data_IF_691804595960
#
_entry.id   IF_691804595960
#
_cell.length_a   1.000
_cell.length_b   1.000
_cell.length_c   1.000
_cell.angle_alpha   90.00
_cell.angle_beta   90.00
_cell.angle_gamma   90.00
#
_symmetry.space_group_name_H-M   'P 1'
#
loop_
_entity.id
_entity.type
_entity.pdbx_description
1 polymer ?
#
# COMPACT_ATOMS: atom_id res chain seq x y z
N UNK A 1 -0.68 -2.15 -26.28
CA UNK A 1 -1.54 -3.10 -25.41
C UNK A 1 -0.75 -4.47 -25.37
N UNK A 2 0.54 -4.69 -24.02
CA UNK A 2 1.30 -6.03 -24.02
C UNK A 2 0.31 -6.27 -22.89
N UNK A 3 -0.15 -7.67 -23.21
CA UNK A 3 -0.87 -8.05 -21.86
C UNK A 3 0.59 -8.70 -21.16
N UNK A 4 0.52 -8.24 -20.08
CA UNK A 4 1.07 -8.44 -18.49
C UNK A 4 0.23 -9.23 -18.22
N UNK A 5 0.33 -10.48 -18.08
CA UNK A 5 -0.17 -11.16 -17.18
C UNK A 5 -1.33 -11.00 -16.01
N UNK A 6 -2.19 -11.20 -15.69
CA UNK A 6 -3.01 -10.59 -14.68
C UNK A 6 -2.22 -11.62 -13.86
N UNK A 7 -1.71 -10.85 -12.73
CA UNK A 7 -0.91 -11.51 -11.70
C UNK A 7 -2.14 -11.78 -10.32
N UNK A 8 -2.35 -12.30 -10.11
CA UNK A 8 -3.38 -12.79 -8.98
C UNK A 8 -2.50 -12.99 -7.80
N UNK A 9 -3.12 -12.98 -6.47
CA UNK A 9 -2.42 -13.02 -5.38
C UNK A 9 -2.47 -14.70 -5.13
N UNK A 10 -3.55 -15.55 -5.71
CA UNK A 10 -4.00 -16.49 -5.17
C UNK A 10 -2.95 -17.78 -6.26
N UNK A 11 -2.94 -17.29 -7.61
CA UNK A 11 -2.28 -17.87 -8.61
C UNK A 11 -0.64 -17.85 -8.41
N UNK A 12 -0.45 -16.35 -7.84
CA UNK A 12 1.16 -16.52 -7.21
C UNK A 12 1.69 -17.82 -5.82
N UNK A 13 0.41 -17.72 -5.08
CA UNK A 13 0.38 -18.55 -3.85
C UNK A 13 0.27 -20.06 -4.04
N UNK A 14 -0.20 -20.93 -5.44
CA UNK A 14 -0.12 -21.89 -5.97
C UNK A 14 1.04 -22.33 -6.47
N UNK A 15 1.20 -21.52 -7.01
CA UNK A 15 3.36 -21.63 -7.63
C UNK A 15 3.95 -21.96 -6.06
N UNK A 16 4.01 -23.07 -5.77
CA UNK A 16 5.33 -23.59 -4.59
C UNK A 16 6.38 -23.42 -4.45
N UNK A 17 7.10 -23.17 -5.42
CA UNK A 17 8.45 -22.88 -5.71
C UNK A 17 8.53 -21.43 -5.62
N UNK A 18 7.77 -20.42 -5.57
CA UNK A 18 7.80 -19.30 -5.03
C UNK A 18 7.73 -18.85 -3.40
N UNK A 19 8.91 -18.08 -3.25
CA UNK A 19 9.20 -17.99 -1.86
C UNK A 19 7.86 -16.30 -1.57
N UNK A 20 6.91 -16.30 -0.91
CA UNK A 20 5.89 -15.30 -0.83
C UNK A 20 5.12 -15.25 0.58
N UNK A 21 5.13 -13.87 1.12
CA UNK A 21 4.73 -13.49 2.24
C UNK A 21 3.62 -13.14 2.11
N UNK A 22 2.49 -14.28 2.62
CA UNK A 22 1.01 -13.12 2.60
C UNK A 22 0.70 -12.18 4.08
N UNK A 23 0.02 -11.89 3.89
CA UNK A 23 -0.96 -10.41 4.44
C UNK A 23 -1.71 -11.67 5.43
N UNK A 24 -1.65 -11.91 6.52
CA UNK A 24 -3.12 -12.83 6.89
C UNK A 24 -4.33 -11.73 7.53
N UNK A 25 -4.06 -10.77 7.88
CA UNK A 25 -4.91 -9.36 8.51
C UNK A 25 -5.73 -9.01 7.31
N UNK A 26 -7.21 -9.34 7.44
CA UNK A 26 -7.61 -8.74 6.26
C UNK A 26 -8.02 -7.10 6.35
N UNK A 27 -7.81 -6.10 5.12
CA UNK A 27 -7.88 -5.16 4.67
C UNK A 27 -8.88 -4.44 3.92
N UNK A 28 -9.67 -3.64 3.69
CA UNK A 28 -10.27 -2.99 3.12
C UNK A 28 -9.53 -2.17 1.79
N UNK A 29 -10.29 -2.49 0.34
CA UNK A 29 -10.30 -2.07 -0.55
C UNK A 29 -11.11 -0.34 -0.65
N UNK A 30 -10.04 0.60 -0.23
CA UNK A 30 -10.88 2.35 -0.67
C UNK A 30 -10.17 3.05 -1.83
N UNK A 31 -9.68 2.09 -2.63
CA UNK A 31 -9.08 2.90 -3.95
C UNK A 31 -9.74 2.56 -4.89
N UNK A 32 -9.96 3.67 -6.28
CA UNK A 32 -10.40 3.25 -7.22
C UNK A 32 -10.28 2.55 -8.18
N UNK A 33 -8.83 1.84 -8.08
CA UNK A 33 -7.75 0.43 -8.46
C UNK A 33 -8.23 -0.56 -7.48
N UNK A 34 -8.41 -2.04 -8.38
CA UNK A 34 -8.86 -3.02 -7.09
C UNK A 34 -7.83 -3.93 -7.23
N UNK A 35 -6.92 -3.64 -7.90
CA UNK A 35 -5.83 -4.60 -8.25
C UNK A 35 -4.15 -3.67 -8.23
N UNK A 36 -3.04 -4.35 -7.90
CA UNK A 36 -1.93 -3.48 -8.53
C UNK A 36 -0.92 -4.42 -7.59
N UNK A 37 0.50 -4.28 -8.52
CA UNK A 37 1.95 -4.43 -8.42
C UNK A 37 2.70 -4.02 -8.66
N UNK A 38 3.73 -3.77 -7.60
CA UNK A 38 4.83 -2.77 -7.86
C UNK A 38 5.90 -3.00 -6.23
N UNK A 39 7.18 -1.86 -7.18
CA UNK A 39 8.06 -2.10 -5.96
C UNK A 39 7.76 -1.44 -4.50
N UNK A 40 7.71 -2.06 -3.67
CA UNK A 40 7.70 -1.50 -2.16
C UNK A 40 8.75 -0.30 -2.40
N UNK A 41 7.93 0.54 -1.15
CA UNK A 41 8.64 2.03 -0.76
C UNK A 41 8.20 1.78 0.75
N UNK A 42 8.89 1.26 1.54
CA UNK A 42 8.46 1.63 2.94
C UNK A 42 8.40 2.83 3.68
N UNK A 43 7.52 3.19 4.77
CA UNK A 43 6.97 4.05 5.34
C UNK A 43 6.47 3.62 6.85
N UNK A 44 7.15 4.19 7.57
CA UNK A 44 6.75 3.93 9.45
C UNK A 44 6.35 4.83 9.92
N UNK A 45 5.33 4.90 10.42
CA UNK A 45 4.60 6.75 11.13
C UNK A 45 3.74 5.87 12.46
N UNK A 46 3.31 7.17 13.09
CA UNK A 46 2.26 6.69 13.92
C UNK A 46 1.32 8.15 13.56
N UNK A 47 0.44 7.94 13.64
CA UNK A 47 -0.79 9.08 13.67
C UNK A 47 -0.06 9.91 13.02
N UNK A 48 0.67 10.29 12.11
CA UNK A 48 0.71 11.30 11.88
C UNK A 48 1.44 11.23 9.77
N UNK A 49 0.63 12.27 8.78
CA UNK A 49 0.95 11.79 7.78
C UNK A 49 1.72 12.86 6.79
N UNK A 50 2.64 13.59 7.35
CA UNK A 50 3.72 14.79 6.91
C UNK A 50 3.96 13.83 6.00
N UNK A 51 5.15 12.32 6.40
CA UNK A 51 5.96 11.98 5.16
C UNK A 51 5.02 11.36 4.14
N UNK A 52 4.03 10.69 4.58
CA UNK A 52 3.18 9.67 3.46
C UNK A 52 2.91 11.24 2.61
N UNK A 53 2.60 12.37 2.94
CA UNK A 53 2.15 13.40 2.09
C UNK A 53 3.08 13.81 1.02
N UNK A 54 4.71 13.90 1.92
CA UNK A 54 5.38 14.17 0.97
C UNK A 54 6.39 13.29 0.37
N UNK A 55 6.19 11.87 0.66
CA UNK A 55 5.97 10.50 -0.34
C UNK A 55 5.41 10.81 -1.97
N UNK A 56 4.04 10.81 -1.38
CA UNK A 56 2.99 10.63 -2.24
C UNK A 56 2.90 11.78 -3.70
N UNK A 57 4.06 13.11 -2.76
CA UNK A 57 4.24 14.39 -3.58
C UNK A 57 5.40 13.82 -4.87
N UNK A 58 6.18 13.29 -4.90
CA UNK A 58 7.43 12.96 -5.73
C UNK A 58 6.89 11.62 -6.48
N UNK A 59 7.46 11.72 -7.62
CA UNK A 59 6.89 10.54 -8.74
C UNK A 59 6.73 8.67 -8.23
N UNK A 60 5.73 8.46 -8.67
CA UNK A 60 5.56 7.15 -7.69
C UNK A 60 6.48 5.77 -8.45
N UNK A 61 6.04 6.31 -9.60
CA UNK A 61 6.99 5.90 -10.77
C UNK A 61 6.82 4.16 -11.15
N UNK A 62 5.02 3.75 -10.51
CA UNK A 62 4.41 2.67 -10.58
C UNK A 62 4.90 2.16 -9.13
N UNK A 63 5.42 2.22 -8.38
CA UNK A 63 5.99 2.16 -6.92
C UNK A 63 4.49 1.89 -6.02
N UNK A 64 4.48 1.07 -5.00
CA UNK A 64 3.50 1.01 -3.60
C UNK A 64 3.72 1.18 -2.50
N UNK A 65 3.13 2.72 -1.67
CA UNK A 65 3.41 3.12 -0.33
C UNK A 65 3.04 1.84 0.58
N UNK A 66 4.09 1.38 1.50
CA UNK A 66 3.40 0.68 2.10
C UNK A 66 3.68 1.10 3.43
N UNK A 67 2.33 1.45 4.66
CA UNK A 67 2.74 2.07 5.67
C UNK A 67 2.47 1.48 6.46
N UNK A 68 3.40 1.61 7.08
CA UNK A 68 3.33 1.27 9.17
C UNK A 68 2.44 2.02 9.62
N UNK A 69 1.14 2.48 10.29
CA UNK A 69 0.99 3.67 11.06
C UNK A 69 0.65 2.69 12.58
N UNK A 70 1.38 1.96 12.76
CA UNK A 70 1.05 1.05 14.42
C UNK A 70 -0.28 0.22 14.15
N UNK A 71 -1.25 0.03 13.07
CA UNK A 71 -2.33 -0.59 13.47
C UNK A 71 -3.35 0.52 14.09
N UNK A 72 -3.23 1.98 14.13
CA UNK A 72 -4.08 3.12 14.84
C UNK A 72 -5.52 2.97 14.06
N UNK A 73 -6.62 2.61 14.79
CA UNK A 73 -7.84 3.61 14.09
C UNK A 73 -8.20 4.46 14.39
N UNK A 74 -7.65 5.27 15.65
CA UNK A 74 -7.55 6.59 16.22
C UNK A 74 -7.59 7.85 15.18
N UNK A 75 -6.84 7.91 14.06
CA UNK A 75 -6.22 8.92 13.59
C UNK A 75 -6.31 8.26 12.05
N UNK A 76 -7.26 8.90 11.20
CA UNK A 76 -6.89 8.53 9.29
C UNK A 76 -5.36 9.54 8.90
N UNK A 77 -4.57 8.29 8.35
CA UNK A 77 -3.65 9.05 7.97
C UNK A 77 -3.40 9.05 6.05
N UNK A 78 -4.24 8.95 5.66
CA UNK A 78 -4.38 9.19 3.82
C UNK A 78 -6.38 9.32 4.08
N UNK A 79 -6.44 9.99 3.19
CA UNK A 79 -7.35 10.93 2.77
C UNK A 79 -7.46 11.47 1.44
N UNK A 80 -8.71 11.81 0.71
CA UNK A 80 -9.10 11.64 -0.54
C UNK A 80 -7.84 12.86 -1.40
N UNK A 81 -7.60 13.89 -0.63
CA UNK A 81 -6.92 14.47 -1.57
C UNK A 81 -4.63 13.48 -1.46
N UNK A 82 -4.61 12.54 -0.62
CA UNK A 82 -3.95 12.14 -0.48
C UNK A 82 -3.46 10.74 -2.24
N UNK A 83 -4.91 10.79 -1.82
CA UNK A 83 -5.00 9.39 -2.75
C UNK A 83 -5.28 10.40 -4.15
N UNK A 84 -5.26 11.24 -4.22
CA UNK A 84 -5.42 12.12 -6.04
C UNK A 84 -3.95 12.71 -5.77
N UNK A 85 -3.70 12.60 -5.43
CA UNK A 85 -2.00 13.27 -4.87
C UNK A 85 -1.36 12.19 -5.76
N UNK A 86 -1.52 10.53 -4.84
CA UNK A 86 -0.97 9.92 -5.63
C UNK A 86 -0.93 9.52 -6.76
N UNK A 87 -2.09 9.31 -7.22
CA UNK A 87 -2.62 8.90 -8.73
C UNK A 87 -2.00 9.64 -9.75
N UNK A 88 -1.94 10.85 -9.21
CA UNK A 88 -1.51 11.99 -10.11
C UNK A 88 0.18 12.00 -10.49
N UNK A 89 0.81 11.62 -9.61
CA UNK A 89 2.26 11.43 -9.48
C UNK A 89 2.74 10.03 -9.48
N UNK A 90 1.69 9.53 -10.20
CA UNK A 90 1.78 7.98 -10.53
C UNK A 90 2.71 6.74 -9.67
N UNK A 91 1.64 7.05 -8.58
CA UNK A 91 2.04 5.78 -7.80
C UNK A 91 0.96 4.86 -8.18
N UNK A 92 1.45 3.55 -7.85
CA UNK A 92 0.79 2.35 -8.10
C UNK A 92 -0.83 1.83 -7.33
N UNK A 93 -0.19 1.89 -5.47
CA UNK A 93 -1.07 2.05 -4.88
C UNK A 93 -0.18 2.43 -3.22
N UNK A 94 -1.54 3.15 -2.36
CA UNK A 94 -0.73 2.78 -0.97
C UNK A 94 -1.69 1.43 -0.08
N UNK A 95 -0.72 1.28 0.94
CA UNK A 95 -1.18 0.07 1.26
C UNK A 95 -0.85 0.54 3.11
N UNK A 96 -2.22 0.87 3.72
CA UNK A 96 -2.09 1.34 4.98
C UNK A 96 -2.32 0.58 6.22
N UNK A 97 -1.17 -0.10 6.72
CA UNK A 97 -1.68 -0.52 8.34
C UNK A 97 -1.59 0.62 9.30
N UNK A 98 -3.49 0.99 9.10
CA UNK A 98 -4.23 2.09 10.12
C UNK A 98 -5.30 2.35 9.12
N UNK A 99 -6.29 4.19 9.84
CA UNK A 99 -7.20 4.28 9.33
C UNK A 99 -6.99 5.25 8.04
N UNK A 100 -8.00 5.54 7.39
CA UNK A 100 -8.11 6.46 6.47
C UNK A 100 -9.26 7.22 6.30
N UNK A 101 -9.74 8.00 5.44
CA UNK A 101 -10.90 8.73 5.59
C UNK A 101 -11.20 9.45 3.92
N UNK A 102 -12.09 9.90 3.83
CA UNK A 102 -12.84 9.84 2.51
C UNK A 102 -12.60 9.16 1.10
N UNK A 103 -13.63 8.09 1.93
CA UNK A 103 -13.81 6.78 1.26
C UNK A 103 -14.69 7.32 -0.27
N UNK A 104 -15.46 7.90 -0.34
CA UNK A 104 -15.84 8.82 -1.63
C UNK A 104 -14.64 8.83 -2.60
N UNK A 105 -13.91 10.02 -1.91
CA UNK A 105 -13.02 10.55 -2.57
C UNK A 105 -12.00 9.28 -3.42
N UNK A 106 -11.34 8.71 -2.11
CA UNK A 106 -10.51 7.96 -2.36
C UNK A 106 -11.22 6.43 -3.48
N UNK A 107 -12.25 6.22 -3.07
CA UNK A 107 -12.62 5.27 -4.73
C UNK A 107 -12.96 6.07 -5.89
N UNK A 108 -12.65 7.31 -5.97
CA UNK A 108 -12.89 7.68 -7.31
C UNK A 108 -11.21 8.15 -7.73
N UNK A 109 -10.26 8.04 -7.12
CA UNK A 109 -8.87 8.17 -7.24
C UNK A 109 -8.23 6.89 -7.89
N UNK A 110 -7.59 7.45 -9.23
CA UNK A 110 -7.25 6.14 -9.90
C UNK A 110 -5.69 5.86 -9.10
N UNK A 111 -5.75 5.04 -8.03
CA UNK A 111 -4.75 4.28 -7.48
C UNK A 111 -5.23 3.30 -6.61
N UNK A 112 -4.51 2.08 -6.41
CA UNK A 112 -5.00 1.36 -5.39
C UNK A 112 -4.74 1.81 -3.58
N UNK A 113 -5.67 1.39 -2.99
CA UNK A 113 -5.90 1.90 -1.47
C UNK A 113 -6.24 0.77 -0.78
N UNK A 114 -5.66 0.24 0.14
CA UNK A 114 -5.76 -0.79 1.25
C UNK A 114 -5.47 -0.28 2.65
N UNK A 115 -6.99 -0.41 3.59
CA UNK A 115 -6.40 0.14 5.01
C UNK A 115 -7.02 -1.11 5.76
N UNK A 116 -6.56 -0.86 7.29
CA UNK A 116 -7.59 -1.33 8.21
C UNK A 116 -8.69 -1.08 8.88
N UNK A 117 -9.10 0.74 8.23
CA UNK A 117 -10.57 0.54 8.00
C UNK A 117 -10.58 2.46 7.87
N UNK A 118 -11.22 3.18 8.48
CA UNK A 118 -11.99 4.70 8.04
C UNK A 118 -12.15 4.93 9.23
N UNK A 119 -11.70 6.54 9.59
CA UNK A 119 -11.76 6.71 10.87
C UNK A 119 -12.35 8.75 10.45
N UNK A 120 -12.76 9.41 10.55
CA UNK A 120 -12.87 10.71 10.08
C UNK A 120 -12.05 11.30 11.01
N UNK A 121 -11.33 11.61 12.10
CA UNK A 121 -10.35 12.23 12.90
C UNK A 121 -9.24 12.40 11.77
N UNK A 122 -8.60 13.26 11.25
CA UNK A 122 -7.27 13.53 11.01
C UNK A 122 -6.22 13.48 12.33
N UNK A 123 -4.88 13.24 11.80
CA UNK A 123 -3.46 13.20 11.90
C UNK A 123 -3.52 14.79 12.94
N UNK A 124 -2.53 14.47 13.54
CA UNK A 124 -1.60 15.71 14.32
C UNK A 124 -0.52 15.76 13.49
N UNK A 125 0.14 16.64 12.58
CA UNK A 125 1.12 16.97 12.40
C UNK A 125 2.34 17.40 12.87
N UNK A 126 3.58 16.30 13.17
CA UNK A 126 4.41 16.20 14.05
C UNK A 126 5.77 16.07 13.36
N UNK A 127 5.86 15.70 11.88
CA UNK A 127 7.05 15.07 11.27
C UNK A 127 7.74 14.18 11.64
N UNK A 128 7.08 13.12 11.95
CA UNK A 128 7.93 12.21 12.74
C UNK A 128 7.69 10.61 11.55
N UNK A 129 8.71 9.66 11.94
CA UNK A 129 8.30 8.78 10.67
C UNK A 129 9.36 8.43 10.11
N UNK A 130 9.96 7.19 10.01
CA UNK A 130 10.88 6.35 9.30
C UNK A 130 10.77 6.28 7.64
N UNK A 131 11.61 6.27 6.53
CA UNK A 131 11.19 6.41 5.35
C UNK A 131 12.36 5.20 4.75
N UNK A 132 12.17 4.27 3.86
CA UNK A 132 12.86 3.52 3.58
C UNK A 132 13.60 2.36 4.45
N UNK A 133 13.38 1.79 5.60
CA UNK A 133 13.91 0.63 6.30
C UNK A 133 13.05 -0.29 6.15
N UNK A 134 13.27 -1.46 6.69
CA UNK A 134 12.71 -2.65 6.87
C UNK A 134 11.41 -2.31 8.13
N UNK A 135 10.03 -2.85 7.93
CA UNK A 135 8.88 -2.39 8.61
C UNK A 135 8.51 -4.30 9.14
N UNK A 136 7.28 -4.35 10.13
CA UNK A 136 6.47 -5.73 9.97
C UNK A 136 5.52 -4.86 10.04
N UNK A 137 5.29 -4.78 8.39
CA UNK A 137 3.49 -4.80 8.20
C UNK A 137 2.54 -6.01 8.60
N UNK A 138 1.85 -5.50 9.13
CA UNK A 138 0.68 -6.63 9.64
C UNK A 138 0.94 -7.83 10.07
N UNK A 139 2.58 -7.96 10.79
CA UNK A 139 2.99 -9.43 11.26
C UNK A 139 3.84 -9.86 9.81
N UNK A 140 4.01 -9.09 8.87
CA UNK A 140 4.15 -9.46 7.64
C UNK A 140 6.06 -8.42 7.06
N UNK A 141 7.14 -9.21 7.49
CA UNK A 141 8.44 -8.85 7.27
C UNK A 141 8.69 -8.37 5.74
N UNK A 142 8.74 -6.28 5.99
CA UNK A 142 8.52 -6.20 4.18
C UNK A 142 9.73 -5.03 4.37
N UNK A 143 10.28 -5.35 3.29
CA UNK A 143 11.76 -4.48 3.04
C UNK A 143 11.69 -3.97 2.01
N UNK A 144 12.30 -2.52 2.02
CA UNK A 144 12.46 -1.63 0.68
C UNK A 144 12.83 -2.12 -0.66
N UNK A 145 12.60 -2.43 -1.55
CA UNK A 145 12.58 -3.01 -2.76
C UNK A 145 12.14 -4.35 -2.90
N UNK A 146 11.39 -4.72 -1.70
CA UNK A 146 10.40 -5.91 -2.38
C UNK A 146 9.09 -5.36 -3.36
N UNK A 147 8.43 -6.77 -3.50
CA UNK A 147 7.32 -6.33 -4.50
C UNK A 147 5.76 -6.96 -3.72
N UNK A 148 5.24 -6.09 -4.14
CA UNK A 148 3.91 -6.41 -4.01
C UNK A 148 3.17 -6.77 -5.07
N UNK A 149 2.04 -7.84 -4.79
CA UNK A 149 1.10 -7.85 -5.14
C UNK A 149 -0.15 -7.81 -4.34
N UNK A 150 -1.32 -6.56 -4.88
CA UNK A 150 -2.36 -6.90 -4.22
C UNK A 150 -3.67 -6.66 -4.74
N UNK A 151 -4.88 -7.80 -4.60
CA UNK A 151 -6.00 -7.56 -5.36
C UNK A 151 -7.59 -8.03 -4.39
N UNK A 152 -8.44 -8.17 -4.78
CA UNK A 152 -9.92 -8.34 -4.38
C UNK A 152 -9.50 -9.93 -3.11
N UNK A 153 -8.89 -10.54 -3.12
CA UNK A 153 -8.57 -11.64 -2.56
C UNK A 153 -7.30 -11.46 -1.18
N UNK A 154 -6.41 -10.76 -1.54
CA UNK A 154 -5.32 -10.52 -0.22
C UNK A 154 -4.32 -9.30 -0.77
N UNK A 155 -3.31 -9.38 0.12
CA UNK A 155 -2.00 -9.14 0.18
C UNK A 155 -0.99 -9.85 -0.17
N UNK A 156 0.02 -10.26 -1.02
CA UNK A 156 1.24 -11.16 -1.03
C UNK A 156 2.10 -9.82 -1.37
N UNK A 157 3.67 -10.34 -0.30
CA UNK A 157 5.25 -9.37 -0.81
C UNK A 157 5.90 -10.80 -1.36
N UNK A 158 6.92 -10.30 -2.04
CA UNK A 158 7.89 -11.09 -3.13
C UNK A 158 9.48 -10.62 -3.09
N UNK A 159 10.12 -11.44 -2.66
CA UNK A 159 11.86 -10.46 -2.50
C UNK A 159 12.21 -10.57 -4.25
N UNK A 160 11.78 -10.54 -4.96
CA UNK A 160 11.68 -10.95 -6.80
C UNK A 160 10.20 -10.04 -7.60
N UNK A 161 11.25 -10.20 -8.48
CA UNK A 161 9.66 -9.48 -9.41
C UNK A 161 9.07 -10.52 -9.89
N UNK A 162 7.76 -10.42 -9.42
CA UNK A 162 6.74 -11.73 -9.93
C UNK A 162 6.02 -11.81 -11.27
N UNK A 163 6.77 -10.86 -12.05
CA UNK A 163 6.36 -11.38 -13.81
C UNK A 163 7.64 -12.40 -14.12
N UNK A 164 8.66 -12.04 -13.83
CA UNK A 164 9.65 -13.12 -14.31
C UNK A 164 9.33 -14.69 -12.89
N UNK A 165 9.54 -15.80 -13.33
CA UNK A 165 10.43 -16.97 -12.81
C UNK A 165 11.50 -17.15 -12.41
N UNK A 166 11.75 -17.13 -11.24
CA UNK A 166 12.96 -17.22 -10.42
C UNK A 166 14.01 -18.14 -10.67
#
# INVERSE_FOLDING_TARGET
MTDSPDLLTADLADDGDRELRSVVTQMRSFGGRRRVFGRVQTLQVHEDNTLIREQLGTPGEGRVLVVDAGASLRRAVVGGNLGVLAARNGWAGILVAGAVRDTVELGQADVHVKALGSQPVPTVKRGFGVLGEPIRFLEVDVRPGDWVVSDEDGVVFLSVDPRFEG
#
